data_IF_634540362046
#
_entry.id   IF_634540362046
#
_cell.length_a   1.000
_cell.length_b   1.000
_cell.length_c   1.000
_cell.angle_alpha   90.00
_cell.angle_beta   90.00
_cell.angle_gamma   90.00
#
_symmetry.space_group_name_H-M   'P 1'
#
loop_
_entity.id
_entity.type
_entity.pdbx_description
1 polymer ?
#
# COMPACT_ATOMS: atom_id res chain seq x y z
N UNK A 1 -19.39 17.54 -2.62
CA UNK A 1 -18.16 16.97 -3.22
C UNK A 1 -17.44 17.41 -1.96
N UNK A 2 -16.83 16.08 -1.12
CA UNK A 2 -16.26 15.40 -0.35
C UNK A 2 -15.11 15.55 -0.45
N UNK A 3 -13.95 16.62 -0.60
CA UNK A 3 -12.72 17.17 -0.16
C UNK A 3 -11.51 16.03 0.38
N UNK A 4 -11.46 14.93 -0.59
CA UNK A 4 -10.60 13.52 -0.06
C UNK A 4 -9.57 14.21 0.52
N UNK A 5 -9.04 15.32 1.40
CA UNK A 5 -7.84 15.37 1.77
C UNK A 5 -6.78 14.05 2.00
N UNK A 6 -6.11 14.03 0.84
CA UNK A 6 -5.02 12.99 0.98
C UNK A 6 -4.28 13.37 2.03
N UNK A 7 -4.08 13.03 3.11
CA UNK A 7 -3.14 13.55 4.17
C UNK A 7 -1.79 12.82 4.08
N UNK A 8 -0.90 13.17 3.47
CA UNK A 8 0.72 12.72 3.06
C UNK A 8 1.14 12.25 4.31
N UNK A 9 0.71 10.64 5.00
CA UNK A 9 1.06 10.27 5.86
C UNK A 9 2.27 9.31 5.56
N UNK A 10 3.08 9.79 6.59
CA UNK A 10 4.29 9.10 6.81
C UNK A 10 4.04 7.87 6.79
N UNK A 11 4.38 6.98 6.48
CA UNK A 11 4.56 5.37 6.97
C UNK A 11 6.01 4.71 7.08
N UNK A 12 6.26 3.82 8.23
CA UNK A 12 7.25 3.13 8.15
C UNK A 12 7.27 2.14 7.29
N UNK A 13 8.28 1.08 7.25
CA UNK A 13 8.53 -0.18 6.27
C UNK A 13 8.12 -0.98 7.09
N UNK A 14 8.27 -0.96 8.33
CA UNK A 14 7.34 -1.86 9.51
C UNK A 14 5.86 -1.88 9.32
N UNK A 15 5.46 -1.18 9.03
CA UNK A 15 3.84 -0.86 8.88
C UNK A 15 3.47 -0.83 7.72
N UNK A 16 4.05 -1.61 6.31
CA UNK A 16 3.98 -1.73 4.93
C UNK A 16 3.17 -2.94 4.70
N UNK A 17 2.28 -3.04 3.92
CA UNK A 17 1.32 -4.17 4.06
C UNK A 17 0.88 -4.26 2.51
N UNK A 18 0.51 -5.53 1.85
CA UNK A 18 0.61 -6.03 0.54
C UNK A 18 -0.71 -4.58 0.36
N UNK A 19 -0.39 -4.18 -1.18
CA UNK A 19 -1.40 -3.15 -1.91
C UNK A 19 -1.30 -1.69 -1.15
N UNK A 20 -0.52 -1.58 -0.34
CA UNK A 20 0.06 -0.06 0.32
C UNK A 20 0.69 0.71 -1.47
N UNK A 21 0.60 1.87 -1.43
CA UNK A 21 1.27 2.52 -2.83
C UNK A 21 1.49 3.96 -1.58
N UNK A 22 3.25 3.55 -1.95
CA UNK A 22 3.66 4.28 -1.55
C UNK A 22 5.15 5.47 -2.42
N UNK A 23 5.45 6.05 -1.99
CA UNK A 23 6.19 7.44 -2.71
C UNK A 23 7.72 7.01 -1.99
N UNK A 24 8.77 6.83 -2.99
CA UNK A 24 9.91 6.69 -2.04
C UNK A 24 10.65 8.09 -2.48
N UNK A 25 11.47 9.01 -1.68
CA UNK A 25 11.84 9.77 -1.46
C UNK A 25 12.75 10.30 -2.50
N UNK A 26 13.22 9.06 -3.42
CA UNK A 26 13.37 9.34 -4.92
C UNK A 26 12.61 9.78 -6.04
N UNK A 27 11.86 9.46 -5.30
CA UNK A 27 10.46 10.38 -6.62
C UNK A 27 9.72 9.24 -7.09
N UNK A 28 10.00 7.43 -6.76
CA UNK A 28 9.72 6.78 -7.72
C UNK A 28 8.49 6.51 -6.36
N UNK A 29 6.98 5.76 -7.24
CA UNK A 29 5.98 5.56 -6.55
C UNK A 29 6.34 3.96 -7.03
N UNK A 30 5.44 3.32 -5.72
CA UNK A 30 5.70 1.80 -6.05
C UNK A 30 4.35 1.12 -4.98
N UNK A 31 4.28 0.37 -5.24
CA UNK A 31 2.89 0.15 -4.56
C UNK A 31 3.39 -1.98 -4.13
N UNK A 32 2.98 -2.03 -2.97
CA UNK A 32 3.25 -3.44 -2.44
C UNK A 32 2.81 -4.38 -2.88
N UNK A 33 3.15 -5.49 -3.43
CA UNK A 33 2.48 -6.22 -4.29
C UNK A 33 2.20 -7.77 -3.45
N UNK A 34 3.16 -8.10 -2.44
CA UNK A 34 3.47 -8.99 -1.36
C UNK A 34 3.52 -8.84 -0.18
N UNK A 35 3.67 -9.67 0.76
CA UNK A 35 3.25 -9.30 2.11
C UNK A 35 4.89 -8.89 2.97
N UNK A 36 5.83 -8.62 3.45
CA UNK A 36 7.04 -8.11 3.56
C UNK A 36 7.31 -9.52 4.48
N UNK A 37 8.80 -9.76 4.14
CA UNK A 37 9.34 -10.54 4.67
C UNK A 37 10.32 -10.10 5.53
N UNK A 38 10.83 -10.26 6.79
CA UNK A 38 11.41 -10.19 7.60
C UNK A 38 12.96 -10.89 8.02
N UNK A 39 13.85 -10.33 7.74
CA UNK A 39 15.43 -11.05 7.57
C UNK A 39 15.89 -10.31 8.42
N UNK A 40 17.16 -10.64 9.07
CA UNK A 40 18.05 -10.47 9.65
C UNK A 40 18.89 -8.72 9.70
N UNK A 41 18.56 -8.24 8.63
CA UNK A 41 18.98 -7.24 7.94
C UNK A 41 18.25 -6.19 7.82
N UNK A 42 16.85 -6.33 7.68
CA UNK A 42 15.71 -5.90 7.58
C UNK A 42 14.83 -6.44 6.93
N UNK A 43 13.84 -5.60 6.36
CA UNK A 43 12.59 -5.84 5.89
C UNK A 43 12.29 -5.88 4.15
N UNK A 44 12.09 -7.20 3.64
CA UNK A 44 12.30 -7.18 2.27
C UNK A 44 10.45 -7.15 1.54
N UNK A 45 10.48 -6.39 0.55
CA UNK A 45 9.30 -6.05 0.00
C UNK A 45 9.49 -6.69 -1.85
N UNK A 46 8.34 -6.96 -2.07
CA UNK A 46 7.54 -6.93 -3.54
C UNK A 46 6.72 -5.74 -4.00
N UNK A 47 7.65 -4.82 -4.84
CA UNK A 47 7.09 -4.24 -5.27
C UNK A 47 7.03 -3.94 -6.99
N UNK A 48 5.70 -3.45 -7.19
CA UNK A 48 5.27 -3.14 -8.39
C UNK A 48 6.01 -1.55 -8.86
N UNK A 49 6.66 -1.12 -10.30
CA UNK A 49 7.09 0.38 -9.84
C UNK A 49 5.48 0.96 -10.85
N UNK A 50 5.49 1.63 -10.58
CA UNK A 50 3.85 2.30 -11.21
C UNK A 50 4.50 3.17 -12.18
N UNK A 51 5.56 4.04 -11.76
CA UNK A 51 6.06 5.12 -12.97
C UNK A 51 6.78 4.15 -14.36
N UNK A 52 7.05 2.87 -14.27
CA UNK A 52 7.57 2.41 -15.28
C UNK A 52 6.53 1.48 -16.28
N UNK A 53 6.43 2.00 -17.47
CA UNK A 53 5.42 1.25 -18.44
C UNK A 53 5.95 -0.05 -19.02
N UNK A 54 7.16 -0.16 -19.05
CA UNK A 54 7.87 -1.26 -19.85
C UNK A 54 8.11 -2.71 -18.70
N UNK A 55 8.23 -3.75 -19.04
CA UNK A 55 7.93 -5.00 -18.15
C UNK A 55 9.52 -5.36 -18.29
N UNK A 56 10.09 -5.86 -17.43
CA UNK A 56 9.73 -5.97 -16.11
C UNK A 56 9.96 -5.46 -15.10
N UNK A 57 8.57 -4.72 -14.65
CA UNK A 57 8.42 -2.99 -14.04
C UNK A 57 8.17 -3.66 -12.18
N UNK A 58 8.29 -5.29 -12.24
CA UNK A 58 8.30 -5.54 -10.26
C UNK A 58 10.19 -5.81 -10.05
N UNK A 59 10.23 -5.17 -8.84
CA UNK A 59 11.53 -5.66 -8.10
C UNK A 59 11.33 -5.81 -6.55
N UNK A 60 12.32 -6.40 -5.95
CA UNK A 60 12.56 -7.06 -4.50
C UNK A 60 13.52 -6.06 -4.24
N UNK A 61 13.06 -5.26 -2.69
CA UNK A 61 13.62 -4.25 -2.02
C UNK A 61 13.83 -4.37 -0.89
N UNK A 62 14.66 -3.92 -0.07
CA UNK A 62 14.98 -4.36 1.19
C UNK A 62 15.42 -2.90 2.12
N UNK A 63 14.60 -2.88 3.13
CA UNK A 63 14.58 -1.50 3.70
C UNK A 63 14.90 -1.72 5.47
N UNK A 64 15.54 -0.86 6.32
CA UNK A 64 15.50 -0.95 7.29
C UNK A 64 13.99 -0.92 8.20
N UNK A 65 13.52 -1.15 9.13
CA UNK A 65 12.00 -1.07 9.37
C UNK A 65 12.11 0.29 10.11
N UNK A 66 12.99 1.24 10.16
CA UNK A 66 12.70 2.43 10.51
C UNK A 66 12.29 3.56 9.48
N UNK A 67 13.01 2.85 8.36
CA UNK A 67 12.63 3.76 7.06
C UNK A 67 11.67 4.57 6.14
N UNK A 68 11.28 5.27 6.16
CA UNK A 68 9.63 5.74 6.24
C UNK A 68 9.27 6.31 4.50
N UNK A 69 8.36 6.39 4.23
CA UNK A 69 7.93 6.43 2.85
C UNK A 69 6.50 7.44 2.86
N UNK A 70 6.27 8.02 1.77
CA UNK A 70 4.90 8.52 1.84
C UNK A 70 3.95 7.61 1.61
N UNK A 71 3.20 7.44 2.82
CA UNK A 71 1.76 6.57 2.36
C UNK A 71 0.75 7.53 1.18
N UNK A 72 0.52 7.31 -0.14
CA UNK A 72 0.08 7.75 -1.01
C UNK A 72 -1.72 7.30 -0.87
N UNK A 73 -1.72 5.82 -1.27
CA UNK A 73 -2.86 5.32 -1.11
C UNK A 73 -2.57 3.77 -0.46
N UNK A 74 -4.25 3.19 0.04
CA UNK A 74 -3.67 1.70 0.21
C UNK A 74 -5.12 0.84 -0.57
N UNK A 75 -4.79 0.16 -1.82
CA UNK A 75 -5.45 -0.63 -2.62
C UNK A 75 -5.42 -2.01 -1.43
N UNK A 76 -6.24 -2.05 -0.44
CA UNK A 76 -7.28 -3.24 0.49
C UNK A 76 -7.55 -3.72 -0.72
N UNK A 77 -6.80 -4.95 -0.72
CA UNK A 77 -6.97 -6.04 -1.43
C UNK A 77 -8.49 -6.65 -0.92
N UNK A 78 -9.02 -6.63 -1.64
CA UNK A 78 -10.81 -6.62 -1.21
C UNK A 78 -10.73 -8.08 -1.47
N UNK A 79 -10.32 -9.25 -0.76
CA UNK A 79 -10.78 -10.61 -1.23
C UNK A 79 -11.96 -10.44 -0.87
N UNK A 80 -12.70 -10.83 -2.23
CA UNK A 80 -14.31 -10.68 -1.98
C UNK A 80 -15.20 -11.24 -0.82
N UNK A 81 -15.78 -11.03 0.31
CA UNK A 81 -17.02 -11.06 0.66
C UNK A 81 -17.75 -9.52 1.15
N UNK A 82 -18.50 -9.74 0.28
CA UNK A 82 -19.65 -8.85 0.51
C UNK A 82 -20.91 -8.14 1.41
N UNK A 83 -20.88 -6.82 1.40
CA UNK A 83 -21.67 -5.89 2.38
C UNK A 83 -23.10 -5.97 2.05
N UNK A 84 -23.28 -6.99 2.02
CA UNK A 84 -24.83 -6.88 1.85
C UNK A 84 -25.48 -6.11 3.03
N UNK A 85 -25.13 -5.50 3.78
CA UNK A 85 -25.97 -4.99 5.41
C UNK A 85 -26.10 -3.33 5.30
N UNK A 86 -27.60 -2.75 4.53
CA UNK A 86 -27.82 -1.50 4.63
C UNK A 86 -29.79 -2.47 5.01
N UNK A 87 -29.77 -2.90 5.79
CA UNK A 87 -31.72 -3.46 6.70
C UNK A 87 -31.40 -1.54 6.65
N UNK A 88 -33.12 -1.36 6.26
CA UNK A 88 -34.24 -0.41 6.81
C UNK A 88 -35.25 -1.27 6.94
N UNK A 89 -35.55 -1.91 8.14
CA UNK A 89 -36.49 -2.42 8.15
C UNK A 89 -37.45 -1.26 8.92
N UNK A 90 -38.27 -1.59 9.00
CA UNK A 90 -39.77 -0.86 9.73
C UNK A 90 -40.32 0.46 8.61
N UNK A 91 -41.13 0.13 7.85
CA UNK A 91 -42.74 -0.32 8.85
C UNK A 91 -43.94 0.73 9.37
N UNK A 92 -45.06 1.53 8.62
CA UNK A 92 -45.86 1.74 8.78
C UNK A 92 -46.80 2.15 7.85
#
# INVERSE_FOLDING_TARGET
MIAQTSQDSTIRADQLTEGDIIQHACGNTWMVIAEPEYTTTGITFEVLCLDVETLPNTQTVCFIPEESFLLLDHQGFVSGLGRNDGVIARAS
#
